data_IF_403904964706
#
_entry.id   IF_403904964706
#
_cell.length_a   1.000
_cell.length_b   1.000
_cell.length_c   1.000
_cell.angle_alpha   90.00
_cell.angle_beta   90.00
_cell.angle_gamma   90.00
#
_symmetry.space_group_name_H-M   'P 1'
#
loop_
_entity.id
_entity.type
_entity.pdbx_description
1 polymer ?
#
# COMPACT_ATOMS: atom_id res chain seq x y z
N UNK A 1 9.50 -48.68 1.54
CA UNK A 1 10.84 -47.52 1.32
C UNK A 1 10.11 -46.86 1.76
N UNK A 2 10.76 -46.41 3.41
CA UNK A 2 11.74 -46.55 4.33
C UNK A 2 12.49 -45.30 4.37
N UNK A 3 12.73 -44.87 5.41
CA UNK A 3 14.11 -43.72 5.83
C UNK A 3 13.80 -42.07 4.77
N UNK A 4 14.27 -41.23 5.38
CA UNK A 4 14.93 -40.65 6.64
C UNK A 4 14.90 -39.04 6.96
N UNK A 5 15.01 -38.46 7.71
CA UNK A 5 15.55 -38.61 9.39
C UNK A 5 15.44 -36.70 9.64
N UNK A 6 14.72 -36.90 11.08
CA UNK A 6 14.48 -36.16 11.86
C UNK A 6 14.68 -34.28 11.89
N UNK A 7 15.13 -33.58 12.96
CA UNK A 7 14.36 -33.30 14.53
C UNK A 7 14.25 -31.80 14.66
N UNK A 8 13.53 -31.26 15.66
CA UNK A 8 13.73 -31.21 17.15
C UNK A 8 12.29 -30.65 17.20
N UNK A 9 11.42 -30.76 18.45
CA UNK A 9 11.10 -31.16 19.56
C UNK A 9 10.64 -29.72 20.46
N UNK A 10 9.58 -30.38 20.88
CA UNK A 10 8.77 -29.58 21.80
C UNK A 10 8.74 -29.86 23.15
N UNK A 11 8.94 -29.21 24.33
CA UNK A 11 9.48 -29.86 25.50
C UNK A 11 8.46 -29.84 26.35
N UNK A 12 7.64 -31.18 26.88
CA UNK A 12 6.85 -31.56 27.97
C UNK A 12 6.20 -30.58 28.93
N UNK A 13 4.79 -31.05 28.33
CA UNK A 13 4.09 -31.20 30.03
C UNK A 13 4.33 -32.19 30.82
N UNK A 14 4.64 -32.73 32.05
CA UNK A 14 3.86 -33.89 32.23
C UNK A 14 4.55 -33.58 34.16
N UNK A 15 3.54 -33.21 34.93
CA UNK A 15 3.81 -33.35 36.58
C UNK A 15 2.60 -34.07 37.40
N UNK A 16 2.58 -35.25 37.40
CA UNK A 16 1.64 -36.18 38.56
C UNK A 16 0.91 -35.65 39.11
N UNK A 17 -0.32 -36.21 38.92
CA UNK A 17 -1.24 -36.13 40.07
C UNK A 17 -0.93 -37.48 41.21
N UNK A 18 -1.13 -36.47 42.58
CA UNK A 18 -0.91 -38.00 43.98
C UNK A 18 -1.43 -37.39 44.97
N UNK A 19 -2.54 -37.98 45.17
CA UNK A 19 -4.02 -38.12 45.78
C UNK A 19 -3.72 -38.05 47.47
N UNK A 20 -3.23 -37.22 48.18
CA UNK A 20 -3.87 -37.52 49.70
C UNK A 20 -4.39 -36.32 50.72
N UNK A 21 -5.59 -36.61 51.26
CA UNK A 21 -6.49 -36.22 51.71
C UNK A 21 -6.00 -36.40 53.72
N UNK A 22 -6.16 -34.98 54.48
CA UNK A 22 -6.12 -35.22 55.65
C UNK A 22 -7.39 -34.73 56.21
N UNK A 23 -7.92 -35.16 57.04
CA UNK A 23 -8.82 -34.71 57.96
C UNK A 23 -9.06 -33.90 58.55
N UNK A 24 -9.83 -32.90 58.93
CA UNK A 24 -9.95 -31.21 59.53
C UNK A 24 -9.51 -31.37 60.93
N UNK A 25 -9.14 -30.22 61.65
CA UNK A 25 -9.16 -30.20 62.73
C UNK A 25 -9.86 -28.51 63.50
N UNK A 26 -11.05 -28.31 64.25
CA UNK A 26 -11.05 -26.87 64.89
C UNK A 26 -9.98 -25.85 65.01
N UNK A 27 -10.31 -24.49 64.41
CA UNK A 27 -9.56 -23.46 65.09
C UNK A 27 -9.95 -22.47 64.64
N UNK A 28 -10.01 -21.41 65.28
CA UNK A 28 -10.68 -19.88 65.26
C UNK A 28 -9.34 -19.15 65.09
N UNK A 29 -9.43 -17.68 64.25
CA UNK A 29 -9.48 -16.89 64.28
C UNK A 29 -8.36 -16.32 63.11
N UNK A 30 -9.14 -15.11 62.27
CA UNK A 30 -8.32 -14.13 62.20
C UNK A 30 -7.22 -14.21 60.94
N UNK A 31 -7.57 -14.42 59.60
CA UNK A 31 -6.48 -13.26 58.20
C UNK A 31 -7.34 -13.17 57.06
N UNK A 32 -8.81 -12.70 56.85
CA UNK A 32 -9.56 -12.50 55.98
C UNK A 32 -9.99 -10.94 56.15
N UNK A 33 -9.08 -10.56 55.00
CA UNK A 33 -9.51 -8.74 54.83
C UNK A 33 -8.91 -8.47 53.36
N UNK A 34 -7.60 -8.65 53.52
CA UNK A 34 -6.72 -7.42 52.43
C UNK A 34 -6.87 -7.99 50.85
N UNK A 35 -7.35 -9.25 50.21
CA UNK A 35 -7.11 -10.18 48.90
C UNK A 35 -8.64 -9.10 48.44
N UNK A 36 -9.58 -8.41 48.60
CA UNK A 36 -10.89 -8.25 48.55
C UNK A 36 -10.65 -6.44 47.77
N UNK A 37 -9.77 -5.80 48.50
CA UNK A 37 -9.35 -4.61 48.27
C UNK A 37 -8.96 -4.39 46.73
N UNK A 38 -7.87 -5.12 46.57
CA UNK A 38 -7.64 -4.87 44.88
C UNK A 38 -8.57 -5.77 43.99
N UNK A 39 -9.88 -5.99 44.73
CA UNK A 39 -10.93 -7.01 42.90
C UNK A 39 -11.76 -5.49 43.54
N UNK A 40 -11.78 -4.83 43.83
CA UNK A 40 -12.36 -3.74 43.90
C UNK A 40 -12.27 -1.86 43.40
N UNK A 41 -10.94 -1.80 43.00
CA UNK A 41 -10.19 -0.68 42.30
C UNK A 41 -10.81 -0.49 41.23
N UNK A 42 -11.52 0.65 41.06
CA UNK A 42 -12.20 1.36 39.88
C UNK A 42 -11.02 1.37 38.36
N UNK A 43 -10.40 0.83 37.29
CA UNK A 43 -9.45 1.00 36.54
C UNK A 43 -10.03 1.84 35.33
N UNK A 44 -9.80 2.81 35.10
CA UNK A 44 -10.22 3.96 34.15
C UNK A 44 -8.93 3.92 32.65
N UNK A 45 -9.13 3.41 31.56
CA UNK A 45 -8.61 3.02 30.32
C UNK A 45 -8.80 3.91 29.30
N UNK A 46 -7.99 5.37 29.15
CA UNK A 46 -8.19 5.78 27.80
C UNK A 46 -7.72 5.60 26.82
N UNK A 47 -8.69 5.90 25.59
CA UNK A 47 -8.07 4.96 24.29
C UNK A 47 -8.28 5.85 23.14
N UNK A 48 -6.94 6.43 22.86
CA UNK A 48 -7.00 6.84 20.94
C UNK A 48 -7.80 6.10 20.45
N UNK A 49 -8.39 6.80 19.75
CA UNK A 49 -9.24 6.30 18.18
C UNK A 49 -8.42 6.04 16.77
N UNK A 50 -7.43 5.30 17.11
CA UNK A 50 -6.05 5.65 16.06
C UNK A 50 -6.66 3.56 15.13
N UNK A 51 -7.06 3.98 14.05
CA UNK A 51 -7.52 2.75 13.25
C UNK A 51 -6.20 1.80 13.09
N UNK A 52 -5.88 0.64 12.75
CA UNK A 52 -7.61 -0.11 13.15
C UNK A 52 -7.34 -1.02 14.40
N UNK A 53 -6.39 -0.41 15.47
CA UNK A 53 -6.12 -1.12 16.89
C UNK A 53 -7.59 -0.74 17.51
N UNK A 54 -8.07 0.57 17.37
CA UNK A 54 -9.22 1.45 18.15
C UNK A 54 -10.36 2.09 16.71
N UNK A 55 -11.01 1.51 16.80
CA UNK A 55 -12.18 1.75 15.72
C UNK A 55 -13.07 3.26 16.42
N UNK A 56 -12.82 4.23 15.11
CA UNK A 56 -14.04 5.84 15.29
C UNK A 56 -15.09 5.45 14.50
N UNK A 57 -16.02 4.75 14.18
CA UNK A 57 -17.34 5.12 13.32
C UNK A 57 -18.49 4.67 14.30
N UNK A 58 -19.14 6.09 14.51
CA UNK A 58 -20.83 6.64 14.55
C UNK A 58 -21.88 5.72 14.32
N UNK A 59 -21.48 4.48 15.31
CA UNK A 59 -22.44 4.20 16.61
C UNK A 59 -23.04 2.70 16.66
N UNK A 60 -22.48 1.47 15.48
CA UNK A 60 -22.53 0.61 16.29
C UNK A 60 -21.19 -0.43 16.35
N UNK A 61 -20.14 -0.01 15.95
CA UNK A 61 -18.64 -0.46 16.21
C UNK A 61 -18.57 0.59 17.59
N UNK A 62 -18.74 0.20 18.76
CA UNK A 62 -18.36 0.37 20.12
C UNK A 62 -17.45 -1.30 19.97
N UNK A 63 -16.89 -1.82 18.91
CA UNK A 63 -15.80 -2.72 18.63
C UNK A 63 -15.44 -3.45 19.32
N UNK A 64 -15.20 -4.76 18.68
CA UNK A 64 -14.51 -6.04 18.51
C UNK A 64 -13.79 -6.30 19.44
N UNK A 65 -12.54 -5.13 19.12
CA UNK A 65 -11.57 -5.32 19.73
C UNK A 65 -11.82 -4.96 21.72
N UNK A 66 -12.34 -3.81 21.32
CA UNK A 66 -12.62 -2.97 22.89
C UNK A 66 -13.34 -3.94 23.53
N UNK A 67 -14.55 -4.60 23.06
CA UNK A 67 -14.88 -6.01 23.83
C UNK A 67 -14.04 -7.09 24.47
N UNK A 68 -13.29 -7.28 23.12
CA UNK A 68 -12.48 -8.32 23.14
C UNK A 68 -11.66 -8.28 24.34
N UNK A 69 -11.17 -6.89 24.65
CA UNK A 69 -9.71 -6.33 25.30
C UNK A 69 -10.05 -6.21 26.82
N UNK A 70 -11.70 -5.83 26.97
CA UNK A 70 -12.34 -5.77 27.92
C UNK A 70 -12.88 -7.24 28.58
N UNK A 71 -13.17 -8.23 27.75
CA UNK A 71 -13.30 -9.46 28.60
C UNK A 71 -12.41 -10.43 28.12
N UNK A 72 -11.37 -10.06 27.89
CA UNK A 72 -9.91 -10.97 28.49
C UNK A 72 -8.97 -9.97 29.57
N UNK A 73 -9.09 -9.06 29.66
CA UNK A 73 -8.79 -8.47 30.98
C UNK A 73 -10.07 -9.05 32.09
N UNK A 74 -11.23 -8.84 31.64
CA UNK A 74 -11.79 -9.14 33.19
C UNK A 74 -11.85 -10.59 33.41
N UNK A 75 -11.53 -11.50 32.48
CA UNK A 75 -11.18 -13.13 32.43
C UNK A 75 -10.03 -13.08 33.10
N UNK A 76 -8.72 -12.71 33.20
CA UNK A 76 -7.49 -12.97 33.02
C UNK A 76 -6.91 -12.12 34.40
N UNK A 77 -7.39 -10.78 34.56
CA UNK A 77 -7.13 -9.95 35.76
C UNK A 77 -8.28 -9.00 36.17
N UNK A 78 -8.11 -9.47 37.39
CA UNK A 78 -9.91 -7.83 38.00
C UNK A 78 -10.99 -8.65 37.78
N UNK A 79 -11.89 -8.51 39.35
CA UNK A 79 -13.28 -8.66 39.23
C UNK A 79 -13.24 -6.63 38.69
N UNK A 80 -12.26 -6.10 38.36
CA UNK A 80 -12.68 -4.86 38.60
C UNK A 80 -13.42 -4.07 37.77
N UNK A 81 -14.66 -3.22 38.12
CA UNK A 81 -14.94 -2.63 37.57
C UNK A 81 -13.90 -1.47 36.03
N UNK A 82 -13.99 -1.78 35.22
CA UNK A 82 -12.86 -1.17 34.16
C UNK A 82 -13.68 -0.43 33.04
N UNK A 83 -13.47 0.75 33.14
CA UNK A 83 -14.20 2.11 32.41
C UNK A 83 -13.12 2.34 31.17
N UNK A 84 -13.50 2.40 30.01
CA UNK A 84 -13.37 2.84 28.52
C UNK A 84 -13.73 4.33 28.51
N UNK A 85 -12.84 4.89 27.95
CA UNK A 85 -12.59 6.63 27.94
C UNK A 85 -11.80 6.67 26.46
N UNK A 86 -12.69 7.70 25.40
CA UNK A 86 -12.28 7.51 24.06
C UNK A 86 -12.19 9.05 24.37
N UNK A 87 -10.61 9.42 23.79
CA UNK A 87 -10.16 10.47 23.06
C UNK A 87 -10.11 11.38 22.10
N UNK A 88 -9.47 12.00 21.58
CA UNK A 88 -9.70 12.75 20.22
C UNK A 88 -8.51 13.30 19.68
N UNK A 89 -7.57 13.32 20.87
CA UNK A 89 -6.07 13.64 20.29
C UNK A 89 -5.13 12.87 21.31
N UNK A 90 -3.81 12.46 21.32
CA UNK A 90 -2.65 12.55 21.75
C UNK A 90 -2.38 13.83 22.91
N UNK A 91 -2.79 14.76 22.13
CA UNK A 91 -2.95 16.07 23.33
C UNK A 91 -3.86 15.63 24.02
N UNK A 92 -5.16 15.42 23.86
CA UNK A 92 -6.21 15.01 24.88
C UNK A 92 -5.41 13.93 26.11
N UNK A 93 -5.59 12.91 25.49
CA UNK A 93 -4.61 11.97 26.48
C UNK A 93 -3.38 12.37 27.20
N UNK A 94 -2.88 13.15 27.16
CA UNK A 94 -1.77 13.39 27.89
C UNK A 94 -2.44 14.20 28.81
N UNK A 95 -3.14 15.07 28.37
CA UNK A 95 -4.48 16.06 29.57
C UNK A 95 -4.57 15.30 30.19
N UNK A 96 -5.55 14.10 30.22
CA UNK A 96 -6.19 13.25 31.13
C UNK A 96 -5.01 12.80 32.26
N UNK A 97 -3.68 12.09 31.85
CA UNK A 97 -2.78 11.87 32.38
C UNK A 97 -1.83 13.00 33.10
N UNK A 98 -1.76 14.00 32.76
CA UNK A 98 -2.05 15.26 34.13
C UNK A 98 -2.82 15.38 34.94
N UNK A 99 -4.42 15.16 34.53
CA UNK A 99 -5.28 15.24 35.67
C UNK A 99 -5.59 14.44 36.43
N UNK A 100 -4.74 13.41 36.56
CA UNK A 100 -4.39 12.20 36.85
C UNK A 100 -6.05 11.59 36.77
N UNK A 101 -6.51 11.27 35.52
CA UNK A 101 -7.96 11.18 35.43
C UNK A 101 -8.49 10.08 34.38
N UNK A 102 -7.51 8.60 34.70
CA UNK A 102 -7.10 8.26 33.59
C UNK A 102 -5.66 7.07 34.06
N UNK A 103 -5.83 6.13 34.62
CA UNK A 103 -4.72 5.09 34.83
C UNK A 103 -3.79 4.54 33.75
N UNK A 104 -4.45 3.79 32.48
CA UNK A 104 -3.88 2.94 31.44
C UNK A 104 -4.29 4.12 30.15
N UNK A 105 -3.61 4.09 29.29
CA UNK A 105 -3.32 5.25 28.01
C UNK A 105 -2.76 4.51 26.13
N UNK A 106 -3.47 4.70 25.97
CA UNK A 106 -2.97 3.24 24.35
C UNK A 106 -3.75 3.63 22.98
N UNK A 107 -3.25 3.18 21.73
CA UNK A 107 -2.16 2.85 21.63
C UNK A 107 -1.38 4.40 21.33
N UNK A 108 0.09 4.37 22.07
CA UNK A 108 0.55 5.65 21.80
C UNK A 108 1.99 5.41 20.86
N UNK A 109 2.44 6.12 20.75
CA UNK A 109 3.58 6.06 19.43
C UNK A 109 5.03 6.53 20.81
N UNK A 110 5.74 5.30 21.17
CA UNK A 110 6.87 5.83 21.60
C UNK A 110 8.40 6.15 20.44
N UNK A 111 9.75 6.43 21.09
CA UNK A 111 10.66 6.53 19.92
C UNK A 111 11.47 4.99 21.26
N UNK A 112 12.20 4.40 20.26
CA UNK A 112 13.19 3.16 20.73
C UNK A 112 14.51 3.76 21.86
N UNK A 113 13.90 3.28 22.92
CA UNK A 113 14.67 3.95 24.29
C UNK A 113 14.19 5.17 25.13
N UNK A 114 13.24 5.59 24.60
CA UNK A 114 12.79 6.70 25.40
C UNK A 114 12.04 5.77 26.74
N UNK A 115 12.23 6.14 27.66
CA UNK A 115 11.71 6.45 29.47
C UNK A 115 11.10 7.27 29.99
N UNK A 116 10.14 6.44 30.86
CA UNK A 116 9.54 5.34 31.07
C UNK A 116 8.32 5.14 30.44
N UNK A 117 8.19 4.68 29.70
CA UNK A 117 6.57 4.09 29.16
C UNK A 117 6.45 2.10 28.49
N UNK A 118 5.79 1.91 28.75
CA UNK A 118 5.37 -0.01 28.43
C UNK A 118 5.19 -0.06 27.27
N UNK A 119 6.08 -1.24 26.69
CA UNK A 119 6.04 -1.64 25.64
C UNK A 119 5.02 -2.69 25.26
N UNK A 120 4.00 -2.40 24.28
CA UNK A 120 2.99 -3.46 23.48
C UNK A 120 3.62 -3.83 22.71
N UNK A 121 4.77 -2.97 21.23
CA UNK A 121 5.22 -3.99 20.58
C UNK A 121 5.70 -3.29 19.43
N UNK A 122 6.92 -3.72 18.47
CA UNK A 122 6.99 -3.25 17.50
C UNK A 122 6.27 -2.31 16.77
N UNK A 123 6.43 -1.09 16.10
CA UNK A 123 5.42 -0.09 15.16
C UNK A 123 5.54 -1.02 14.04
N UNK A 124 4.34 -1.30 12.86
CA UNK A 124 4.60 -2.27 11.55
C UNK A 124 4.84 -1.21 10.85
N UNK A 125 4.96 0.07 10.97
CA UNK A 125 5.88 0.73 9.58
C UNK A 125 4.93 1.59 9.41
N UNK A 126 5.09 2.91 8.40
CA UNK A 126 4.18 3.31 7.09
C UNK A 126 3.83 2.95 6.32
N UNK A 127 3.24 2.65 5.41
CA UNK A 127 2.56 2.89 3.37
C UNK A 127 2.48 3.89 2.79
N UNK A 128 3.33 4.21 1.95
CA UNK A 128 2.84 5.20 0.90
C UNK A 128 1.73 4.55 -0.31
N UNK A 129 0.48 5.46 0.29
CA UNK A 129 -0.36 4.29 -1.12
C UNK A 129 -0.24 5.52 -2.22
N UNK A 130 -0.84 5.20 -3.74
CA UNK A 130 -1.38 6.62 -4.49
C UNK A 130 -2.02 5.90 -5.61
N UNK A 131 -2.83 6.83 -5.46
CA UNK A 131 -4.44 6.84 -6.08
C UNK A 131 -4.39 6.03 -7.99
N UNK A 132 -5.14 5.70 -8.15
CA UNK A 132 -5.09 5.20 -9.43
C UNK A 132 -4.83 6.60 -10.20
N UNK A 133 -3.96 6.73 -11.26
CA UNK A 133 -3.73 7.79 -12.38
C UNK A 133 -3.61 6.77 -13.53
N UNK A 134 -3.78 5.55 -13.55
CA UNK A 134 -3.40 5.02 -15.27
C UNK A 134 -4.54 5.25 -15.97
N UNK A 135 -4.26 6.22 -16.83
CA UNK A 135 -5.41 5.62 -18.26
C UNK A 135 -5.31 4.93 -18.69
N UNK A 136 -6.43 4.47 -18.71
CA UNK A 136 -7.29 3.64 -19.56
C UNK A 136 -6.50 2.67 -20.62
N UNK A 137 -6.34 1.57 -20.50
CA UNK A 137 -5.77 0.63 -22.47
C UNK A 137 -5.67 1.26 -23.34
N UNK A 138 -7.26 1.69 -23.40
CA UNK A 138 -7.39 1.82 -24.78
C UNK A 138 -7.22 3.49 -25.46
N UNK A 139 -7.33 4.24 -24.31
CA UNK A 139 -7.01 5.74 -24.12
C UNK A 139 -5.40 5.61 -24.87
N UNK A 140 -4.74 5.25 -23.78
CA UNK A 140 -3.16 5.10 -24.10
C UNK A 140 -3.04 4.75 -25.87
N UNK A 141 -3.39 3.51 -26.24
CA UNK A 141 -3.38 3.11 -27.40
C UNK A 141 -4.36 4.37 -28.47
N UNK A 142 -5.17 4.80 -28.13
CA UNK A 142 -5.61 5.76 -29.16
C UNK A 142 -5.02 7.23 -29.55
N UNK A 143 -4.07 8.00 -27.90
CA UNK A 143 -3.23 8.68 -27.88
C UNK A 143 -1.96 8.14 -28.81
N UNK A 144 -1.68 7.46 -28.40
CA UNK A 144 -0.14 6.75 -29.54
C UNK A 144 -0.18 6.62 -30.82
N UNK A 145 -1.52 6.32 -31.28
CA UNK A 145 -1.47 6.17 -32.58
C UNK A 145 -2.22 8.03 -33.10
N UNK A 146 -2.53 8.60 -32.30
CA UNK A 146 -2.74 9.81 -32.73
C UNK A 146 -1.24 10.87 -32.89
N UNK A 147 -0.57 10.56 -31.82
CA UNK A 147 0.53 10.95 -31.93
C UNK A 147 1.84 10.31 -32.54
N UNK A 148 1.45 9.28 -33.30
CA UNK A 148 2.26 8.78 -34.48
C UNK A 148 2.07 9.44 -35.46
N UNK A 149 1.16 10.29 -35.84
CA UNK A 149 0.37 11.01 -37.49
C UNK A 149 1.97 11.63 -37.71
N UNK A 150 2.61 11.98 -37.73
CA UNK A 150 3.79 12.50 -38.30
C UNK A 150 4.64 11.22 -38.92
N UNK A 151 4.78 10.23 -38.23
CA UNK A 151 5.25 8.86 -39.11
C UNK A 151 4.47 8.84 -40.17
N UNK A 152 3.00 8.60 -40.02
CA UNK A 152 2.25 8.34 -41.21
C UNK A 152 2.17 9.90 -42.39
N UNK A 153 2.47 10.95 -42.13
CA UNK A 153 2.73 11.52 -42.71
C UNK A 153 4.05 11.57 -43.54
N UNK A 154 4.91 11.42 -42.68
CA UNK A 154 6.59 11.01 -43.56
C UNK A 154 6.79 10.03 -44.38
N UNK A 155 5.86 8.89 -43.79
CA UNK A 155 6.35 7.24 -44.46
C UNK A 155 4.92 7.93 -46.65
N UNK A 156 3.72 8.49 -46.47
CA UNK A 156 3.50 9.12 -47.44
C UNK A 156 4.09 9.92 -48.36
N UNK A 157 4.93 10.87 -47.74
CA UNK A 157 6.11 12.30 -48.54
C UNK A 157 7.29 11.19 -49.14
N UNK A 158 7.75 10.69 -48.11
CA UNK A 158 8.74 9.53 -48.85
C UNK A 158 8.20 8.64 -50.05
N UNK A 159 7.00 8.13 -49.71
CA UNK A 159 6.76 7.13 -51.04
C UNK A 159 6.26 8.00 -52.01
N UNK A 160 5.67 9.17 -51.95
CA UNK A 160 5.50 10.28 -53.44
C UNK A 160 6.90 10.41 -53.91
N UNK A 161 7.71 10.71 -52.84
CA UNK A 161 9.20 11.04 -53.66
C UNK A 161 9.76 10.19 -54.23
N UNK A 162 9.99 8.57 -53.67
CA UNK A 162 10.54 7.58 -54.09
C UNK A 162 9.52 7.44 -55.59
N UNK A 163 8.16 7.03 -55.40
CA UNK A 163 7.32 6.84 -56.62
C UNK A 163 7.73 8.12 -57.96
N UNK A 164 8.18 8.60 -57.77
CA UNK A 164 8.83 10.20 -58.53
C UNK A 164 10.19 9.66 -59.21
N UNK A 165 11.07 9.36 -58.23
CA UNK A 165 11.92 8.73 -58.40
C UNK A 165 11.82 7.49 -59.21
N UNK A 166 11.29 6.58 -59.07
CA UNK A 166 11.57 5.32 -59.67
C UNK A 166 10.57 5.46 -60.95
N UNK A 167 9.64 6.30 -60.70
CA UNK A 167 8.89 6.66 -62.28
C UNK A 167 10.40 7.20 -63.65
N UNK A 168 10.69 8.25 -62.68
CA UNK A 168 12.08 8.32 -63.60
C UNK A 168 13.04 7.99 -64.18
N UNK A 169 13.23 6.72 -63.33
CA UNK A 169 14.09 5.87 -63.56
C UNK A 169 13.61 4.62 -64.67
N UNK A 170 11.95 4.07 -64.59
CA UNK A 170 11.49 2.88 -65.28
C UNK A 170 10.81 4.04 -66.53
N UNK A 171 10.38 5.18 -66.70
CA UNK A 171 9.60 6.06 -67.83
C UNK A 171 10.63 5.88 -69.00
N UNK A 172 11.68 5.30 -68.93
CA UNK A 172 12.39 4.89 -70.58
C UNK A 172 11.72 3.59 -71.07
N UNK A 173 12.34 2.03 -69.83
CA UNK A 173 12.79 0.85 -70.02
C UNK A 173 11.44 0.15 -70.01
N UNK A 174 10.36 0.80 -69.29
CA UNK A 174 9.17 -0.11 -68.35
C UNK A 174 8.46 0.44 -69.00
N UNK A 175 7.74 0.96 -70.06
CA UNK A 175 7.09 2.04 -70.25
C UNK A 175 4.69 1.52 -70.16
N UNK A 176 4.90 -0.30 -69.96
CA UNK A 176 4.06 -0.88 -69.86
C UNK A 176 3.20 -1.02 -68.17
N UNK A 177 4.22 -0.33 -67.13
CA UNK A 177 3.94 -0.68 -65.81
C UNK A 177 3.85 0.85 -65.02
N UNK A 178 4.95 1.47 -65.78
CA UNK A 178 5.50 3.21 -65.58
C UNK A 178 4.69 4.03 -66.95
N UNK A 179 3.52 4.77 -67.16
CA UNK A 179 3.01 5.36 -68.27
C UNK A 179 3.94 6.39 -68.44
N UNK A 180 4.18 7.76 -69.22
CA UNK A 180 4.98 8.47 -69.96
C UNK A 180 4.01 10.00 -69.35
N UNK A 181 2.93 9.81 -69.16
CA UNK A 181 2.27 11.17 -68.73
C UNK A 181 2.35 11.28 -67.12
N UNK A 182 2.56 12.61 -66.63
CA UNK A 182 3.11 13.52 -65.81
C UNK A 182 1.89 12.67 -64.95
N UNK A 183 0.60 13.03 -65.02
CA UNK A 183 -0.50 12.96 -63.96
C UNK A 183 -0.63 11.49 -63.60
N UNK A 184 0.02 10.52 -64.03
CA UNK A 184 -0.23 9.00 -64.08
C UNK A 184 0.60 7.98 -63.48
N UNK A 185 1.96 8.67 -64.63
CA UNK A 185 3.24 7.72 -63.92
C UNK A 185 3.70 7.86 -62.30
N UNK A 186 4.04 9.25 -61.49
CA UNK A 186 4.28 9.21 -60.59
C UNK A 186 3.19 8.51 -59.93
N UNK A 187 1.77 8.49 -60.21
CA UNK A 187 0.91 7.66 -58.95
C UNK A 187 1.21 6.48 -59.01
N UNK A 188 1.37 5.89 -60.17
CA UNK A 188 1.81 4.08 -60.46
C UNK A 188 3.00 4.07 -59.60
N UNK A 189 4.50 4.98 -59.84
CA UNK A 189 5.57 4.88 -58.65
C UNK A 189 5.30 5.34 -57.02
N UNK A 190 4.12 6.03 -56.88
CA UNK A 190 3.47 6.40 -55.37
C UNK A 190 2.50 4.76 -55.05
N UNK A 191 2.41 4.51 -55.76
CA UNK A 191 1.27 3.00 -55.67
C UNK A 191 2.52 1.94 -55.32
N UNK A 192 3.67 1.65 -56.51
CA UNK A 192 3.99 0.79 -55.82
C UNK A 192 5.55 1.29 -54.93
N UNK A 193 5.96 2.61 -54.57
CA UNK A 193 6.56 2.57 -53.21
C UNK A 193 5.94 2.47 -52.27
N UNK A 194 4.59 2.90 -51.77
CA UNK A 194 3.68 2.31 -50.54
C UNK A 194 3.21 1.17 -50.06
N UNK A 195 3.25 -0.02 -51.44
CA UNK A 195 2.65 -1.27 -51.09
C UNK A 195 4.58 -1.89 -50.92
N UNK A 196 5.51 -1.22 -51.41
CA UNK A 196 6.61 -2.22 -51.11
C UNK A 196 7.27 -1.52 -49.29
N UNK A 197 6.89 -0.55 -49.49
CA UNK A 197 7.39 0.11 -48.29
C UNK A 197 6.95 -0.94 -46.51
N UNK A 198 5.30 -0.85 -46.76
CA UNK A 198 4.02 -1.69 -46.36
C UNK A 198 4.63 -3.21 -46.34
N UNK A 199 5.35 -3.82 -47.03
CA UNK A 199 5.88 -5.32 -47.10
C UNK A 199 4.41 -5.79 -48.19
N UNK A 200 3.21 -5.09 -48.33
CA UNK A 200 2.66 -5.97 -48.88
C UNK A 200 2.64 -6.54 -50.31
N UNK A 201 3.35 -5.68 -50.97
CA UNK A 201 4.39 -6.04 -52.87
C UNK A 201 3.09 -6.99 -53.20
N UNK A 202 2.10 -6.36 -53.56
CA UNK A 202 1.09 -6.75 -54.45
C UNK A 202 1.92 -7.41 -56.15
N UNK A 203 3.10 -7.22 -56.43
CA UNK A 203 3.80 -7.22 -57.42
C UNK A 203 3.22 -7.27 -59.07
N UNK A 204 1.90 -6.53 -59.11
CA UNK A 204 1.02 -5.77 -59.79
C UNK A 204 2.34 -4.61 -60.83
N UNK A 205 3.06 -3.98 -60.13
CA UNK A 205 4.31 -3.35 -60.79
C UNK A 205 5.87 -3.48 -60.12
N UNK A 206 6.67 -3.95 -61.20
CA UNK A 206 8.14 -4.13 -61.20
C UNK A 206 9.29 -3.67 -61.32
N UNK A 207 10.35 -2.75 -61.09
CA UNK A 207 11.34 -2.04 -62.01
C UNK A 207 12.24 -2.92 -62.74
N UNK A 208 12.46 -2.84 -63.66
CA UNK A 208 13.03 -3.77 -64.71
C UNK A 208 14.43 -3.22 -65.18
N UNK A 209 14.58 -1.76 -65.09
CA UNK A 209 15.72 -1.61 -65.09
C UNK A 209 16.84 -1.47 -63.67
N UNK A 210 18.21 -1.86 -64.04
CA UNK A 210 19.25 -1.60 -63.42
C UNK A 210 18.98 -0.87 -62.24
N UNK A 211 19.20 0.69 -62.70
CA UNK A 211 19.45 1.23 -61.88
C UNK A 211 17.78 1.56 -60.61
N UNK A 212 16.69 1.54 -61.28
CA UNK A 212 15.31 1.13 -60.48
C UNK A 212 15.67 -0.24 -59.53
N UNK A 213 16.63 -1.03 -59.96
CA UNK A 213 16.15 -2.24 -59.06
C UNK A 213 17.32 -1.97 -57.88
N UNK A 214 18.10 -1.27 -57.80
CA UNK A 214 19.18 -0.61 -57.06
C UNK A 214 18.44 0.05 -56.02
N UNK A 215 17.92 1.04 -56.31
CA UNK A 215 16.77 2.15 -55.75
C UNK A 215 15.71 0.82 -55.09
N UNK A 216 14.92 0.06 -55.73
CA UNK A 216 13.69 -0.58 -54.97
C UNK A 216 14.57 -1.56 -53.69
N UNK A 217 15.67 -1.99 -53.69
CA UNK A 217 17.09 -2.05 -52.54
C UNK A 217 16.46 -1.57 -51.43
N UNK A 218 17.50 -0.22 -51.62
CA UNK A 218 16.99 0.87 -51.00
C UNK A 218 15.84 1.39 -50.24
N UNK A 219 15.26 1.45 -51.08
CA UNK A 219 13.58 1.94 -50.58
C UNK A 219 13.12 0.87 -49.30
N UNK A 220 13.62 -0.40 -50.11
CA UNK A 220 12.80 -1.48 -49.66
C UNK A 220 13.18 -1.36 -48.13
N UNK A 221 14.62 -1.57 -47.87
CA UNK A 221 15.74 -1.38 -46.49
C UNK A 221 15.00 0.10 -45.47
N UNK A 222 14.79 1.15 -46.54
CA UNK A 222 14.11 2.44 -46.06
C UNK A 222 12.81 2.22 -45.14
N UNK A 223 11.81 1.44 -46.04
CA UNK A 223 10.62 0.91 -45.43
C UNK A 223 10.51 0.43 -44.17
N UNK A 224 11.32 -0.77 -44.50
CA UNK A 224 11.50 -1.55 -42.95
C UNK A 224 11.83 -1.01 -41.80
N UNK A 225 12.74 -0.01 -41.88
CA UNK A 225 13.30 0.81 -39.91
C UNK A 225 11.78 1.74 -40.16
N UNK A 226 11.53 2.42 -41.25
CA UNK A 226 10.09 3.71 -40.79
C UNK A 226 8.90 2.13 -40.10
N UNK A 227 8.94 1.24 -40.37
CA UNK A 227 7.63 -0.08 -40.08
C UNK A 227 8.67 -0.13 -38.99
N UNK A 228 9.55 -0.64 -38.43
CA UNK A 228 10.03 -0.71 -37.01
C UNK A 228 10.24 0.14 -36.16
N UNK A 229 10.37 1.12 -36.39
CA UNK A 229 9.96 2.50 -35.97
C UNK A 229 8.64 3.19 -35.36
N UNK A 230 7.63 2.57 -36.16
CA UNK A 230 6.20 2.63 -35.81
C UNK A 230 6.05 1.38 -34.73
N UNK A 231 6.39 0.38 -35.09
CA UNK A 231 6.20 -0.83 -34.07
C UNK A 231 6.80 -0.56 -32.72
N UNK A 232 8.31 0.04 -32.88
CA UNK A 232 8.57 0.23 -31.65
C UNK A 232 7.56 1.46 -30.39
N UNK A 233 7.35 2.61 -31.44
CA UNK A 233 6.45 3.31 -30.64
C UNK A 233 5.10 2.70 -29.85
N UNK A 234 4.53 1.97 -30.46
CA UNK A 234 3.21 1.13 -30.11
C UNK A 234 4.02 0.18 -29.27
N UNK A 235 4.73 -0.54 -28.79
CA UNK A 235 5.44 -1.45 -28.30
C UNK A 235 5.83 -0.91 -26.67
N UNK A 236 6.40 0.31 -26.81
CA UNK A 236 6.43 1.25 -25.78
C UNK A 236 5.39 1.61 -25.11
N UNK A 237 3.97 2.12 -26.00
CA UNK A 237 2.70 2.68 -25.00
C UNK A 237 2.49 1.55 -24.54
N UNK A 238 2.16 0.61 -24.99
CA UNK A 238 1.89 -0.84 -24.28
C UNK A 238 2.80 -1.28 -23.05
N UNK A 239 3.81 -1.16 -23.25
CA UNK A 239 4.62 -1.38 -22.22
C UNK A 239 4.72 -0.38 -21.13
N UNK A 240 4.25 0.88 -21.18
CA UNK A 240 4.12 1.94 -19.61
C UNK A 240 2.67 1.83 -19.41
N UNK A 241 1.66 0.87 -19.80
CA UNK A 241 0.71 0.38 -19.66
C UNK A 241 0.55 -0.55 -18.58
N UNK A 242 1.62 -1.68 -19.08
CA UNK A 242 2.32 -3.13 -18.27
C UNK A 242 2.92 -2.45 -17.05
N UNK A 243 3.26 -1.48 -17.28
CA UNK A 243 4.36 -1.41 -15.96
C UNK A 243 4.07 -0.71 -14.93
N UNK A 244 3.67 -0.91 -13.51
CA UNK A 244 3.16 -0.08 -12.33
C UNK A 244 4.16 0.52 -12.42
N UNK A 245 3.87 2.35 -12.56
CA UNK A 245 5.23 3.60 -12.09
C UNK A 245 5.16 2.97 -10.62
N UNK A 246 7.13 3.16 -10.27
CA UNK A 246 7.22 3.49 -8.90
C UNK A 246 7.66 4.59 -8.70
N UNK A 247 6.46 5.17 -7.56
CA UNK A 247 6.16 6.39 -6.97
C UNK A 247 7.36 6.64 -5.93
N UNK A 248 8.03 7.75 -6.09
CA UNK A 248 8.68 8.53 -4.71
C UNK A 248 7.73 9.13 -3.97
N UNK A 249 8.03 8.74 -2.75
CA UNK A 249 7.11 9.90 -1.42
C UNK A 249 7.90 11.53 -2.10
N UNK A 250 9.02 11.92 -2.25
CA UNK A 250 9.70 12.79 -2.58
C UNK A 250 9.14 13.79 -3.73
N UNK A 251 8.33 13.33 -4.36
CA UNK A 251 8.34 13.36 -5.92
C UNK A 251 6.40 13.32 -6.26
N UNK A 252 6.20 13.04 -4.94
CA UNK A 252 4.51 13.33 -5.05
C UNK A 252 4.30 13.94 -3.64
N UNK A 253 2.66 14.82 -4.27
CA UNK A 253 1.94 15.55 -3.40
C UNK A 253 1.39 14.18 -2.45
N UNK A 254 1.75 14.45 -1.01
CA UNK A 254 1.09 13.37 -0.23
C UNK A 254 0.18 14.48 1.02
N UNK A 255 -1.41 13.21 1.32
CA UNK A 255 -2.30 13.76 2.64
C UNK A 255 -1.81 13.45 4.03
N UNK A 256 -1.15 13.71 4.73
CA UNK A 256 -1.27 13.32 6.11
C UNK A 256 -2.12 13.91 7.40
N UNK A 257 -2.17 13.47 8.48
CA UNK A 257 -2.96 13.75 9.43
C UNK A 257 -1.98 14.61 9.99
N UNK A 258 -2.64 15.97 10.73
CA UNK A 258 -1.64 17.09 11.46
C UNK A 258 -1.41 16.40 13.24
N UNK A 259 0.06 16.79 13.00
CA UNK A 259 1.12 16.39 13.95
C UNK A 259 0.92 14.58 14.65
N UNK A 260 0.85 14.00 13.20
CA UNK A 260 1.29 12.43 12.86
C UNK A 260 2.82 11.94 12.77
N UNK A 261 3.06 10.90 13.27
CA UNK A 261 4.33 10.23 12.27
C UNK A 261 4.39 10.25 11.36
N UNK A 262 3.27 10.15 10.26
CA UNK A 262 3.35 10.05 8.97
C UNK A 262 3.98 11.59 8.52
N UNK A 263 3.18 12.60 9.44
CA UNK A 263 3.60 14.02 8.46
C UNK A 263 5.11 13.98 8.92
N UNK A 264 5.63 13.40 10.24
CA UNK A 264 7.60 13.89 10.20
C UNK A 264 8.55 12.72 9.01
N UNK A 265 7.50 11.61 9.01
CA UNK A 265 8.54 10.86 8.01
C UNK A 265 8.31 10.90 6.56
N UNK A 266 7.00 11.96 5.93
CA UNK A 266 7.01 13.08 5.15
C UNK A 266 7.52 13.92 4.76
N UNK A 267 7.77 15.08 5.80
CA UNK A 267 8.51 16.08 5.85
C UNK A 267 10.05 15.45 6.01
N UNK A 268 10.40 15.00 6.37
CA UNK A 268 11.89 14.38 6.57
C UNK A 268 12.42 13.45 5.23
N UNK A 269 11.63 13.02 4.18
CA UNK A 269 11.39 12.78 2.89
C UNK A 269 11.93 13.79 1.97
N UNK A 270 11.47 15.30 2.37
CA UNK A 270 11.15 16.23 1.34
C UNK A 270 10.16 15.86 0.57
N UNK A 271 9.14 15.43 0.69
CA UNK A 271 7.69 14.96 0.29
C UNK A 271 6.92 16.59 0.29
N UNK A 272 6.00 17.40 -0.73
CA UNK A 272 5.24 18.30 -0.27
C UNK A 272 4.30 17.55 0.38
N UNK A 273 3.78 18.15 1.82
CA UNK A 273 3.02 17.71 2.98
C UNK A 273 1.80 18.79 2.64
N UNK A 274 0.30 18.04 2.18
CA UNK A 274 -0.92 18.73 2.70
C UNK A 274 -1.57 17.84 4.16
N UNK A 275 -1.46 19.07 4.77
CA UNK A 275 -2.17 18.47 6.43
C UNK A 275 -3.53 18.39 6.29
N UNK A 276 -4.22 17.27 7.11
CA UNK A 276 -5.42 17.28 7.27
C UNK A 276 -5.73 17.22 8.42
N UNK A 277 -6.95 17.80 9.04
CA UNK A 277 -7.34 17.41 10.66
C UNK A 277 -7.37 16.29 10.72
N UNK A 278 -8.50 15.47 10.35
CA UNK A 278 -8.86 13.65 11.13
C UNK A 278 -8.54 12.88 9.72
N UNK A 279 -8.40 11.41 9.98
CA UNK A 279 -8.10 10.24 8.75
C UNK A 279 -9.30 10.41 7.75
N UNK A 280 -10.67 11.04 7.59
CA UNK A 280 -11.60 10.56 6.96
C UNK A 280 -12.04 12.19 6.11
N UNK A 281 -11.55 12.78 6.59
CA UNK A 281 -10.95 14.17 5.76
C UNK A 281 -10.12 14.04 4.75
N UNK A 282 -9.12 13.43 5.15
CA UNK A 282 -7.76 12.45 4.17
C UNK A 282 -8.18 11.84 3.32
N UNK A 283 -8.99 10.35 3.93
CA UNK A 283 -9.42 9.47 3.02
C UNK A 283 -10.69 9.75 1.85
N UNK A 284 -11.44 11.17 2.31
CA UNK A 284 -12.27 11.76 1.22
C UNK A 284 -11.39 12.51 0.59
N UNK A 285 -10.76 13.40 0.75
CA UNK A 285 -9.51 13.69 -0.47
C UNK A 285 -8.98 12.66 -1.48
N UNK A 286 -8.75 11.51 -0.99
CA UNK A 286 -7.85 10.66 -1.65
C UNK A 286 -8.65 9.72 -2.61
N UNK A 287 -9.71 9.20 -2.07
CA UNK A 287 -10.88 8.71 -2.70
C UNK A 287 -11.42 9.25 -3.72
N UNK A 288 -11.50 11.16 -3.69
CA UNK A 288 -12.19 11.89 -4.43
C UNK A 288 -10.72 12.40 -5.36
N UNK A 289 -9.52 11.59 -5.76
CA UNK A 289 -8.64 11.93 -6.49
C UNK A 289 -7.66 13.16 -6.39
N UNK A 290 -8.24 14.18 -5.19
CA UNK A 290 -8.03 15.14 -4.66
C UNK A 290 -6.30 15.74 -4.12
N UNK A 291 -5.78 14.67 -3.94
CA UNK A 291 -4.23 14.22 -4.12
C UNK A 291 -4.18 13.18 -4.25
N UNK A 292 -2.66 13.14 -4.88
CA UNK A 292 -2.40 11.90 -5.70
C UNK A 292 -1.92 10.92 -4.94
N UNK A 293 -1.44 10.72 -3.43
CA UNK A 293 -0.59 10.26 -2.33
C UNK A 293 -1.28 10.28 -0.98
N UNK A 294 -1.11 9.56 -0.53
CA UNK A 294 -1.25 9.19 1.28
C UNK A 294 -0.18 8.84 1.98
N UNK A 295 0.34 8.92 2.86
CA UNK A 295 1.14 8.28 4.03
C UNK A 295 0.19 7.59 5.32
N UNK A 296 0.26 6.47 5.19
CA UNK A 296 -0.55 6.43 6.48
C UNK A 296 0.14 4.82 7.32
N UNK A 297 -0.46 4.38 8.67
CA UNK A 297 0.22 3.32 9.08
C UNK A 297 -0.52 1.92 8.34
N UNK A 298 0.37 1.37 8.49
CA UNK A 298 0.26 -0.05 7.45
C UNK A 298 -0.83 -1.01 7.52
N UNK A 299 -1.13 -1.02 8.99
CA UNK A 299 -2.43 -1.96 9.30
C UNK A 299 -3.76 -1.18 9.05
N UNK A 300 -3.62 0.14 9.33
CA UNK A 300 -4.52 1.03 8.72
C UNK A 300 -4.87 0.75 7.11
N UNK A 301 -4.20 0.97 6.72
CA UNK A 301 -4.09 0.62 5.24
C UNK A 301 -4.90 -0.67 5.11
N UNK A 302 -4.27 -1.72 5.09
CA UNK A 302 -4.65 -3.39 4.79
C UNK A 302 -6.09 -3.25 5.69
N UNK A 303 -6.52 -2.41 6.65
CA UNK A 303 -7.78 -2.60 6.85
C UNK A 303 -9.00 -1.78 6.09
N UNK A 304 -8.64 -0.22 5.63
CA UNK A 304 -9.36 0.69 4.59
C UNK A 304 -9.55 -0.57 3.44
N UNK A 305 -8.40 -0.69 2.86
CA UNK A 305 -8.04 -1.36 1.65
C UNK A 305 -8.73 -2.86 1.33
N UNK A 306 -9.16 -3.52 2.20
CA UNK A 306 -9.73 -4.54 2.70
C UNK A 306 -11.44 -3.94 2.47
N UNK A 307 -11.80 -3.40 3.07
CA UNK A 307 -13.01 -2.49 3.29
C UNK A 307 -13.46 -1.66 1.86
N UNK A 308 -12.47 -1.40 1.36
CA UNK A 308 -12.98 -0.40 -0.15
C UNK A 308 -13.49 -1.80 -1.29
N UNK A 309 -14.74 -1.54 -1.49
CA UNK A 309 -15.53 -2.39 -2.53
C UNK A 309 -15.45 -1.34 -4.20
N UNK A 310 -15.54 -2.17 -5.11
CA UNK A 310 -15.33 -1.65 -6.49
C UNK A 310 -14.22 -1.52 -7.05
N UNK A 311 -13.92 -0.59 -8.40
CA UNK A 311 -12.70 -0.48 -9.03
C UNK A 311 -11.61 0.55 -8.36
N UNK A 312 -12.24 1.45 -7.56
CA UNK A 312 -10.87 1.90 -6.33
C UNK A 312 -9.75 1.22 -6.02
N UNK A 313 -10.84 -0.31 -5.10
CA UNK A 313 -9.36 -1.16 -4.48
C UNK A 313 -8.44 -1.75 -5.75
N UNK A 314 -9.09 -1.74 -6.66
CA UNK A 314 -7.87 -2.92 -7.80
C UNK A 314 -6.84 -1.83 -8.13
N UNK A 315 -7.15 -0.70 -8.35
CA UNK A 315 -6.00 0.76 -9.17
C UNK A 315 -5.10 1.08 -8.02
N UNK A 316 -4.99 1.00 -6.53
CA UNK A 316 -4.64 2.00 -5.53
C UNK A 316 -3.24 1.02 -6.04
N UNK A 317 -2.10 2.08 -6.35
CA UNK A 317 -0.96 1.78 -6.06
C UNK A 317 -0.52 1.88 -4.96
N UNK A 318 -0.05 0.33 -4.41
CA UNK A 318 1.01 0.44 -3.29
C UNK A 318 2.30 0.70 -3.21
N UNK A 319 2.78 1.94 -2.99
CA UNK A 319 4.29 2.75 -3.40
C UNK A 319 4.86 1.84 -2.00
N UNK A 320 5.93 2.42 -1.38
CA UNK A 320 7.25 2.17 -0.50
C UNK A 320 6.94 1.94 0.82
N UNK A 321 6.98 0.35 1.42
CA UNK A 321 6.86 0.55 2.61
C UNK A 321 8.04 1.01 3.13
N UNK A 322 7.73 1.63 4.63
CA UNK A 322 8.42 2.32 5.26
C UNK A 322 8.52 1.78 6.48
N UNK A 323 9.90 0.56 7.04
CA UNK A 323 9.77 0.36 8.07
C UNK A 323 10.26 0.96 8.85
N UNK A 324 9.62 0.64 10.31
CA UNK A 324 10.23 1.48 11.32
C UNK A 324 10.77 0.59 12.53
N UNK A 325 10.68 -0.58 12.45
CA UNK A 325 11.62 -1.92 13.19
C UNK A 325 13.08 -0.61 14.31
N UNK A 326 12.80 -0.66 15.60
CA UNK A 326 14.46 -0.16 16.39
C UNK A 326 14.02 1.24 16.41
N UNK A 327 13.15 1.71 15.45
CA UNK A 327 13.04 3.19 15.53
C UNK A 327 11.76 3.84 16.36
N UNK A 328 10.50 3.48 16.17
CA UNK A 328 9.13 3.64 16.67
C UNK A 328 8.73 1.97 17.21
N UNK A 329 7.93 2.34 17.91
CA UNK A 329 7.17 1.25 19.20
C UNK A 329 5.78 1.54 19.26
N UNK A 330 4.92 0.57 19.54
CA UNK A 330 3.86 1.47 20.77
C UNK A 330 3.92 0.71 21.86
N UNK A 331 3.11 1.96 22.32
CA UNK A 331 3.19 1.79 24.34
C UNK A 331 2.32 2.38 24.66
N UNK A 332 2.38 1.62 25.57
CA UNK A 332 1.29 1.84 26.87
C UNK A 332 1.92 2.81 27.53
N UNK A 333 1.12 4.34 28.27
CA UNK A 333 1.17 5.06 29.09
C UNK A 333 0.82 4.51 30.52
N UNK A 334 1.16 4.40 31.75
CA UNK A 334 0.54 4.14 32.92
C UNK A 334 0.50 5.59 33.79
N UNK A 335 -0.38 5.43 34.74
CA UNK A 335 -0.38 6.73 35.47
C UNK A 335 0.51 5.95 37.15
N UNK A 336 1.40 7.39 36.97
CA UNK A 336 2.57 6.82 38.66
C UNK A 336 1.57 6.68 39.59
N UNK A 337 0.60 6.92 39.72
CA UNK A 337 -0.34 6.82 40.94
C UNK A 337 -0.83 5.48 40.97
N UNK A 338 -0.98 4.73 39.89
CA UNK A 338 -2.07 3.42 39.37
C UNK A 338 -0.83 2.42 40.07
N UNK A 339 0.69 3.15 39.17
CA UNK A 339 1.30 2.19 39.21
C UNK A 339 1.49 1.73 41.07
N UNK A 340 1.99 3.28 41.81
CA UNK A 340 1.97 2.74 42.94
C UNK A 340 0.97 2.06 43.68
N UNK A 341 -0.47 2.31 44.08
CA UNK A 341 -1.47 1.56 44.40
C UNK A 341 -1.66 0.00 44.08
N UNK A 342 -1.27 -0.43 42.32
CA UNK A 342 -0.87 -2.00 42.47
C UNK A 342 0.53 -2.24 43.09
N UNK A 343 1.88 -1.73 43.16
CA UNK A 343 2.74 -2.19 43.66
C UNK A 343 2.78 -2.60 45.06
N UNK A 344 1.65 -1.48 45.84
CA UNK A 344 2.17 -1.05 47.16
C UNK A 344 1.02 -1.88 47.45
N UNK A 345 -0.04 -1.99 47.26
CA UNK A 345 -1.31 -2.71 48.08
C UNK A 345 -1.52 -4.03 47.67
N UNK A 346 -1.16 -4.48 46.24
CA UNK A 346 -1.49 -5.50 45.76
C UNK A 346 -0.77 -6.66 45.40
N UNK A 347 -0.03 -7.14 46.24
CA UNK A 347 1.38 -8.46 46.11
C UNK A 347 0.60 -9.38 45.21
N UNK A 348 -0.65 -9.80 44.79
CA UNK A 348 -0.83 -10.84 43.78
C UNK A 348 -1.31 -10.24 42.26
N UNK A 349 -1.04 -8.53 42.07
CA UNK A 349 -1.73 -8.42 40.99
C UNK A 349 -0.67 -7.89 39.66
N UNK A 350 0.36 -7.96 38.99
CA UNK A 350 1.07 -7.38 38.31
C UNK A 350 0.13 -6.55 37.15
N UNK A 351 0.85 -5.32 36.94
CA UNK A 351 0.04 -4.63 35.86
C UNK A 351 0.90 -4.89 34.63
N UNK A 352 1.69 -5.61 34.32
CA UNK A 352 2.22 -6.27 33.47
C UNK A 352 1.36 -7.95 32.91
N UNK A 353 0.37 -8.45 33.70
CA UNK A 353 -0.97 -8.69 33.22
C UNK A 353 -1.66 -8.32 32.02
N UNK A 354 -1.79 -7.19 32.88
CA UNK A 354 -2.81 -6.12 31.51
C UNK A 354 -2.34 -5.68 30.26
N UNK A 355 -1.21 -5.66 30.63
CA UNK A 355 0.00 -5.11 29.30
C UNK A 355 -0.03 -6.26 28.47
N UNK A 356 0.29 -7.41 28.59
CA UNK A 356 0.42 -8.68 28.29
C UNK A 356 -1.11 -9.27 27.65
N UNK A 357 -2.27 -9.13 28.37
CA UNK A 357 -3.64 -8.91 27.42
C UNK A 357 -3.82 -7.98 26.34
N UNK A 358 -3.27 -6.78 26.82
CA UNK A 358 -3.67 -5.79 25.29
C UNK A 358 -2.01 -5.70 24.38
N UNK A 359 -1.22 -6.51 24.82
CA UNK A 359 -1.04 -7.03 23.21
C UNK A 359 -0.84 -8.09 23.04
N UNK A 360 -1.70 -9.11 23.57
CA UNK A 360 -2.01 -10.31 22.93
C UNK A 360 -3.28 -10.06 22.02
N UNK A 361 -4.21 -9.20 22.86
CA UNK A 361 -5.13 -9.19 21.62
C UNK A 361 -5.08 -7.97 20.78
N UNK A 362 -4.16 -6.92 20.64
CA UNK A 362 -3.65 -6.35 19.74
C UNK A 362 -3.18 -7.09 18.88
N UNK A 363 -2.19 -8.44 19.23
CA UNK A 363 -1.28 -8.62 18.25
C UNK A 363 -1.61 -9.74 17.78
N UNK A 364 -3.41 -10.46 18.12
CA UNK A 364 -4.10 -11.21 17.66
C UNK A 364 -5.19 -10.49 16.43
N UNK A 365 -5.22 -9.49 16.63
CA UNK A 365 -6.62 -8.53 15.69
C UNK A 365 -5.44 -8.22 14.40
N UNK A 366 -4.10 -7.83 14.84
CA UNK A 366 -3.64 -7.65 13.57
C UNK A 366 -2.76 -9.03 13.06
N UNK A 367 -2.51 -9.46 13.46
CA UNK A 367 -2.29 -11.40 12.91
C UNK A 367 -3.67 -12.06 12.51
N UNK A 368 -4.47 -12.00 12.76
CA UNK A 368 -5.81 -12.37 12.27
C UNK A 368 -5.70 -11.70 10.37
N UNK A 369 -5.13 -10.32 10.66
CA UNK A 369 -5.64 -9.25 9.31
C UNK A 369 -4.07 -9.34 8.46
N UNK A 370 -3.18 -10.08 8.92
CA UNK A 370 -2.04 -10.38 8.34
C UNK A 370 -1.73 -11.44 7.21
N UNK A 371 -2.94 -12.38 6.96
CA UNK A 371 -3.33 -13.39 6.10
C UNK A 371 -4.21 -13.91 4.74
N UNK A 372 -4.65 -12.13 4.65
CA UNK A 372 -5.14 -12.07 3.29
C UNK A 372 -4.72 -10.77 2.48
#
# INVERSE_FOLDING_TARGET
>A
MALSIFVILVVSTQMTQSSQQPTGVDGTADSNNDHRHCDSIPVSVAVLPWPPYVGNVSNDFQSKVIQQLRDEIIQRSLKNPITFRKTSSESELKKLFKANQTDIGFPLIGRYGSAPSEVIGDHPGLEFLVAPQTPSPGEVCMNTLRESWPLLALSLILSGMAGILIWLMEVIGNRKEFPRSFARGPWEGFWWAFISMTTVGYGDKCPRSVAGRCFAIIWIFAGLILVAVFMANVTTALTSVSIKPEYKLSETEVGVVSKSLEEELARNNNAEVKVFKNYDELMTAFRHQRIPGIVIDRYTAGVRLENETGPFRQHILQGKHFSLRNKYQLIANISSNFEKIINDECDDYNYEQILECIEEVMTKHLLERKIQ
#
